data_IF_961421925267
#
_entry.id   IF_961421925267
#
_cell.length_a   1.000
_cell.length_b   1.000
_cell.length_c   1.000
_cell.angle_alpha   90.00
_cell.angle_beta   90.00
_cell.angle_gamma   90.00
#
_symmetry.space_group_name_H-M   'P 1'
#
loop_
_entity.id
_entity.type
_entity.pdbx_description
1 polymer ?
#
# COMPACT_ATOMS: atom_id res chain seq x y z
N UNK A 1 -16.30 -28.41 36.88
CA UNK A 1 -16.64 -27.27 35.68
C UNK A 1 -16.07 -25.77 36.14
N UNK A 2 -14.86 -25.29 35.50
CA UNK A 2 -14.24 -23.84 35.01
C UNK A 2 -13.59 -23.99 34.15
N UNK A 3 -14.47 -23.39 33.19
CA UNK A 3 -13.70 -22.93 31.51
C UNK A 3 -12.88 -21.84 31.61
N UNK A 4 -11.69 -22.39 31.19
CA UNK A 4 -11.02 -21.46 30.91
C UNK A 4 -10.33 -20.97 29.66
N UNK A 5 -11.23 -19.50 29.21
CA UNK A 5 -10.80 -18.73 28.66
C UNK A 5 -9.75 -18.08 28.04
N UNK A 6 -8.87 -18.41 27.11
CA UNK A 6 -8.25 -17.86 26.36
C UNK A 6 -8.28 -16.98 25.77
N UNK A 7 -7.79 -15.41 25.93
CA UNK A 7 -8.27 -14.35 25.19
C UNK A 7 -7.53 -14.04 24.08
N UNK A 8 -7.97 -13.91 22.86
CA UNK A 8 -7.43 -13.71 21.21
C UNK A 8 -5.90 -13.27 21.09
N UNK A 9 -5.32 -12.22 22.17
CA UNK A 9 -4.17 -11.92 22.07
C UNK A 9 -3.29 -12.68 22.48
N UNK A 10 -3.07 -14.11 22.62
CA UNK A 10 -2.01 -14.52 22.77
C UNK A 10 -1.39 -15.18 21.74
N UNK A 11 -1.99 -15.72 20.93
CA UNK A 11 -1.73 -16.38 20.14
C UNK A 11 -0.89 -15.61 18.54
N UNK A 12 -1.29 -14.52 18.92
CA UNK A 12 -0.40 -13.30 17.95
C UNK A 12 1.10 -13.14 18.49
N UNK A 13 1.26 -12.96 19.66
CA UNK A 13 2.43 -12.99 20.31
C UNK A 13 3.74 -14.07 19.78
N UNK A 14 3.01 -15.24 19.97
CA UNK A 14 3.95 -16.62 19.92
C UNK A 14 4.07 -16.92 18.52
N UNK A 15 3.73 -15.88 17.38
CA UNK A 15 4.38 -16.40 15.96
C UNK A 15 5.07 -15.25 15.71
N UNK A 16 5.44 -13.74 16.17
CA UNK A 16 6.30 -12.79 16.26
C UNK A 16 7.57 -13.53 16.94
N UNK A 17 8.20 -14.49 17.68
CA UNK A 17 9.59 -14.71 18.54
C UNK A 17 9.45 -15.79 17.13
N UNK A 18 8.96 -16.40 16.30
CA UNK A 18 9.46 -17.31 15.35
C UNK A 18 10.02 -16.62 14.22
N UNK A 19 9.75 -15.60 14.12
CA UNK A 19 10.49 -14.85 13.14
C UNK A 19 11.81 -13.77 13.05
N UNK A 20 11.86 -13.77 14.39
CA UNK A 20 13.20 -13.34 15.06
C UNK A 20 14.48 -14.58 14.32
N UNK A 21 14.36 -15.56 14.59
CA UNK A 21 15.55 -16.38 14.27
C UNK A 21 16.05 -16.55 12.59
N UNK A 22 16.05 -15.70 12.22
CA UNK A 22 16.35 -16.07 10.50
C UNK A 22 17.38 -14.72 10.42
N UNK A 23 17.28 -13.53 11.39
CA UNK A 23 18.51 -12.58 10.64
C UNK A 23 19.84 -12.69 11.17
N UNK A 24 20.52 -13.61 10.60
CA UNK A 24 21.93 -14.22 10.24
C UNK A 24 22.16 -14.40 9.18
N UNK A 25 23.14 -13.21 8.30
CA UNK A 25 23.80 -13.25 7.08
C UNK A 25 23.33 -12.94 6.06
N UNK A 26 23.49 -11.46 5.32
CA UNK A 26 23.69 -10.82 4.43
C UNK A 26 25.10 -9.60 4.14
N UNK A 27 25.67 -10.62 3.44
CA UNK A 27 26.55 -10.08 2.63
C UNK A 27 26.19 -10.07 1.00
N UNK A 28 26.35 -8.64 0.41
CA UNK A 28 26.56 -8.46 -1.08
C UNK A 28 25.35 -9.11 -1.74
N UNK A 29 24.22 -9.07 -1.83
CA UNK A 29 22.97 -9.44 -2.91
C UNK A 29 23.17 -9.32 -3.88
N UNK A 30 23.54 -10.05 -4.93
CA UNK A 30 22.52 -10.12 -6.22
C UNK A 30 21.10 -9.75 -6.02
N UNK A 31 20.44 -8.85 -7.20
CA UNK A 31 19.71 -8.64 -6.76
C UNK A 31 18.40 -10.16 -7.17
N UNK A 32 17.78 -10.54 -6.27
CA UNK A 32 17.19 -11.89 -5.87
C UNK A 32 15.34 -11.36 -7.09
N UNK A 33 15.48 -11.92 -8.47
CA UNK A 33 14.68 -12.25 -9.32
C UNK A 33 13.31 -13.11 -7.91
N UNK A 34 12.01 -12.35 -8.06
CA UNK A 34 10.83 -12.86 -7.92
C UNK A 34 10.85 -14.18 -8.11
N UNK A 35 10.81 -15.45 -7.65
CA UNK A 35 10.53 -17.15 -7.77
C UNK A 35 8.80 -16.88 -8.22
N UNK A 36 8.44 -16.41 -9.51
CA UNK A 36 7.41 -15.93 -9.28
C UNK A 36 6.29 -17.49 -9.39
N UNK A 37 6.93 -18.54 -9.72
CA UNK A 37 5.91 -20.22 -9.69
C UNK A 37 6.21 -20.47 -8.33
N UNK A 38 6.99 -20.18 -8.01
CA UNK A 38 7.28 -21.08 -6.26
C UNK A 38 6.07 -20.15 -5.07
N UNK A 39 6.53 -18.74 -5.73
CA UNK A 39 5.43 -17.66 -4.77
C UNK A 39 3.81 -18.15 -5.47
N UNK A 40 3.46 -18.14 -6.18
CA UNK A 40 2.11 -18.65 -6.45
C UNK A 40 1.96 -19.69 -5.82
N UNK A 41 2.73 -20.71 -6.17
CA UNK A 41 2.25 -22.68 -5.39
C UNK A 41 2.15 -22.05 -4.09
N UNK A 42 3.10 -21.36 -3.45
CA UNK A 42 3.17 -20.96 -2.01
C UNK A 42 1.59 -20.26 -1.19
N UNK A 43 1.11 -19.05 -2.10
CA UNK A 43 0.08 -18.72 -1.78
C UNK A 43 -1.31 -19.66 -1.84
N UNK A 44 -1.15 -20.62 -3.02
CA UNK A 44 -2.43 -21.44 -3.18
C UNK A 44 -2.20 -22.61 -2.40
N UNK A 45 -1.23 -22.92 -1.81
CA UNK A 45 -1.28 -23.54 -0.45
C UNK A 45 -1.24 -23.27 0.94
N UNK A 46 -2.35 -22.02 0.68
CA UNK A 46 -2.40 -21.29 1.45
C UNK A 46 -1.49 -20.76 3.05
N UNK A 47 -0.29 -20.72 2.64
CA UNK A 47 0.92 -20.13 3.34
C UNK A 47 0.61 -18.46 2.58
N UNK A 48 1.62 -17.53 3.63
CA UNK A 48 2.15 -16.53 2.86
C UNK A 48 3.10 -16.11 2.33
N UNK A 49 3.40 -15.33 1.85
CA UNK A 49 4.81 -14.83 1.85
C UNK A 49 4.77 -13.29 2.06
N UNK A 50 6.58 -13.16 1.93
CA UNK A 50 6.80 -11.81 2.79
C UNK A 50 8.00 -11.69 1.33
N UNK A 51 7.56 -10.52 1.11
CA UNK A 51 9.20 -9.83 0.22
C UNK A 51 9.62 -8.32 0.52
N UNK A 52 10.91 -8.31 1.13
CA UNK A 52 11.07 -6.81 1.43
C UNK A 52 12.05 -6.21 0.73
N UNK A 53 12.12 -5.23 0.84
CA UNK A 53 12.34 -4.10 0.09
C UNK A 53 13.21 -2.73 0.90
N UNK A 54 14.06 -2.01 0.21
CA UNK A 54 14.79 -0.91 0.86
C UNK A 54 14.55 -0.09 -0.01
N UNK A 55 13.94 -0.18 -1.47
CA UNK A 55 13.29 0.87 -2.18
C UNK A 55 12.68 0.13 -3.28
N UNK A 56 11.38 0.03 -3.69
CA UNK A 56 10.36 -0.97 -4.62
C UNK A 56 10.49 0.14 -6.16
N UNK A 57 11.46 -0.69 -6.73
CA UNK A 57 11.82 0.10 -8.09
C UNK A 57 10.82 -0.35 -9.29
N UNK A 58 10.76 0.32 -10.51
CA UNK A 58 9.90 -0.10 -11.78
C UNK A 58 10.08 -1.53 -12.10
N UNK A 59 10.95 -2.28 -11.95
CA UNK A 59 11.36 -3.78 -12.28
C UNK A 59 11.17 -4.32 -11.19
N UNK A 60 10.71 -4.38 -10.12
CA UNK A 60 10.03 -4.32 -8.55
C UNK A 60 8.54 -4.56 -8.60
N UNK A 61 7.79 -3.17 -9.22
CA UNK A 61 6.69 -3.32 -9.89
C UNK A 61 6.16 -4.34 -10.95
N UNK A 62 7.32 -4.61 -11.84
CA UNK A 62 6.98 -5.37 -13.12
C UNK A 62 7.01 -7.07 -12.63
N UNK A 63 7.89 -6.99 -11.46
CA UNK A 63 7.72 -8.64 -11.22
C UNK A 63 6.39 -8.96 -10.33
N UNK A 64 6.25 -7.71 -9.63
CA UNK A 64 4.93 -7.72 -8.50
C UNK A 64 3.46 -7.58 -9.39
N UNK A 65 3.61 -7.09 -10.76
CA UNK A 65 2.72 -7.42 -11.83
C UNK A 65 2.58 -8.76 -12.61
N UNK A 66 3.79 -9.10 -12.42
CA UNK A 66 3.24 -10.64 -13.21
C UNK A 66 3.09 -11.75 -12.36
N UNK A 67 3.22 -11.43 -10.70
CA UNK A 67 3.09 -12.46 -9.85
C UNK A 67 1.32 -11.98 -9.76
N UNK A 68 0.96 -10.81 -9.68
CA UNK A 68 -0.32 -10.80 -10.18
C UNK A 68 -1.35 -11.43 -10.98
N UNK A 69 -0.88 -11.45 -12.28
CA UNK A 69 -1.13 -12.01 -13.61
C UNK A 69 -1.54 -13.12 -13.23
N UNK A 70 -0.40 -13.86 -12.65
CA UNK A 70 -0.38 -15.24 -12.10
C UNK A 70 -1.50 -15.76 -11.07
N UNK A 71 -1.39 -14.76 -9.93
CA UNK A 71 -2.35 -15.95 -9.06
C UNK A 71 -3.68 -15.16 -9.41
N UNK A 72 -3.97 -13.94 -9.48
CA UNK A 72 -5.19 -13.95 -10.14
C UNK A 72 -5.96 -14.25 -10.97
N UNK A 73 -4.90 -15.17 -12.19
CA UNK A 73 -5.51 -15.82 -13.45
C UNK A 73 -5.96 -17.38 -12.36
N UNK A 74 -5.03 -17.74 -11.53
CA UNK A 74 -4.91 -19.28 -10.97
C UNK A 74 -6.89 -18.67 -10.17
N UNK A 75 -7.14 -17.72 -9.40
CA UNK A 75 -8.41 -17.54 -8.80
C UNK A 75 -10.10 -17.07 -9.81
N UNK A 76 -9.74 -17.03 -11.55
CA UNK A 76 -10.61 -16.53 -12.16
C UNK A 76 -10.75 -15.15 -12.33
N UNK A 77 -10.34 -14.36 -11.66
CA UNK A 77 -9.53 -12.85 -11.24
C UNK A 77 -8.69 -11.91 -12.03
N UNK A 78 -8.00 -12.60 -13.62
CA UNK A 78 -7.67 -11.86 -14.26
C UNK A 78 -7.74 -10.09 -14.42
N UNK A 79 -8.90 -10.22 -15.09
CA UNK A 79 -9.47 -9.03 -15.42
C UNK A 79 -9.45 -7.95 -14.00
N UNK A 80 -8.80 -8.32 -12.92
CA UNK A 80 -8.95 -6.91 -11.68
C UNK A 80 -7.24 -7.08 -11.78
N UNK A 81 -6.76 -7.58 -13.10
CA UNK A 81 -5.06 -7.65 -12.79
C UNK A 81 -4.56 -5.98 -12.70
N UNK A 82 -5.07 -5.28 -13.70
CA UNK A 82 -4.84 -3.60 -14.12
C UNK A 82 -5.25 -2.47 -12.66
N UNK A 83 -6.55 -3.03 -12.22
CA UNK A 83 -6.97 -2.47 -10.94
C UNK A 83 -6.11 -2.85 -10.07
N UNK A 84 -5.72 -3.92 -9.87
CA UNK A 84 -4.78 -4.47 -8.51
C UNK A 84 -3.92 -3.91 -8.46
N UNK A 85 -2.96 -4.42 -9.60
CA UNK A 85 -1.66 -3.59 -10.10
C UNK A 85 -1.10 -1.98 -10.29
N UNK A 86 -2.57 -1.39 -10.34
CA UNK A 86 -2.27 0.68 -9.89
C UNK A 86 -2.58 1.00 -8.22
N UNK A 87 -3.67 -0.20 -7.78
CA UNK A 87 -3.55 0.30 -6.70
C UNK A 87 -2.13 -0.33 -5.98
N UNK A 88 -1.29 -1.23 -6.07
CA UNK A 88 -0.04 -1.74 -5.32
C UNK A 88 0.75 -0.37 -5.70
N UNK A 89 0.85 -0.36 -6.99
CA UNK A 89 2.22 0.85 -7.45
C UNK A 89 1.69 1.70 -6.82
N UNK A 90 0.61 2.50 -6.58
CA UNK A 90 0.37 3.63 -5.66
C UNK A 90 0.83 3.74 -4.03
N UNK A 91 0.60 2.35 -3.52
CA UNK A 91 0.65 1.85 -2.01
C UNK A 91 2.32 1.87 -1.68
N UNK A 92 2.92 1.30 -2.83
CA UNK A 92 4.20 0.91 -2.68
C UNK A 92 5.37 2.07 -2.97
N UNK A 93 4.56 3.12 -3.91
CA UNK A 93 5.65 4.33 -4.46
C UNK A 93 5.02 5.03 -2.87
N UNK A 94 4.01 5.39 -2.45
CA UNK A 94 3.43 5.77 -0.86
C UNK A 94 4.68 5.46 -0.04
N UNK A 95 4.82 4.25 0.03
CA UNK A 95 5.79 3.51 1.12
C UNK A 95 7.06 3.84 0.54
N UNK A 96 7.72 3.84 -0.23
CA UNK A 96 9.26 5.13 -0.90
C UNK A 96 8.56 6.69 -0.42
N UNK A 97 8.09 7.39 -0.52
CA UNK A 97 8.26 8.69 -0.67
C UNK A 97 7.81 8.83 1.31
N UNK A 98 7.07 8.06 1.82
CA UNK A 98 7.20 8.40 3.45
C UNK A 98 8.84 7.59 3.90
N UNK A 99 9.43 7.14 3.36
CA UNK A 99 11.01 6.12 4.04
C UNK A 99 11.94 7.70 3.30
N UNK A 100 11.50 7.96 2.06
CA UNK A 100 12.48 9.26 2.24
C UNK A 100 12.24 10.80 2.15
N UNK A 101 10.77 10.51 2.65
CA UNK A 101 10.95 11.90 3.79
C UNK A 101 11.60 11.84 4.97
N UNK A 102 11.41 10.57 5.95
CA UNK A 102 12.00 10.89 7.12
C UNK A 102 13.75 10.89 6.90
N UNK A 103 14.22 10.36 5.77
CA UNK A 103 15.66 10.10 5.29
C UNK A 103 15.79 12.23 5.18
N UNK A 104 15.01 12.48 4.48
CA UNK A 104 15.22 14.19 3.79
C UNK A 104 15.19 14.96 5.53
N UNK A 105 14.11 14.62 6.35
CA UNK A 105 14.06 15.58 7.27
C UNK A 105 15.51 15.70 8.48
N UNK A 106 15.78 14.32 8.76
CA UNK A 106 17.11 14.05 9.09
C UNK A 106 18.14 15.02 8.25
N UNK A 107 18.28 14.90 7.34
CA UNK A 107 19.19 15.29 6.35
C UNK A 107 19.46 17.03 6.65
N UNK A 108 18.35 17.33 6.82
CA UNK A 108 17.73 18.79 6.80
C UNK A 108 17.92 19.23 8.09
N UNK A 109 17.81 18.19 9.18
CA UNK A 109 18.31 18.60 10.81
C UNK A 109 16.58 19.19 10.88
N UNK A 110 15.92 18.67 10.36
CA UNK A 110 14.04 19.05 10.90
C UNK A 110 13.54 18.21 11.67
N UNK A 111 13.38 18.90 13.01
CA UNK A 111 12.35 18.07 13.55
C UNK A 111 10.62 17.76 12.55
N UNK A 112 10.59 16.56 12.67
CA UNK A 112 9.35 15.91 11.82
C UNK A 112 7.80 16.17 12.50
N UNK A 113 8.39 16.24 13.42
CA UNK A 113 6.90 16.04 15.05
C UNK A 113 6.32 17.66 15.15
N UNK A 114 7.43 18.64 15.05
CA UNK A 114 7.37 19.88 15.05
C UNK A 114 6.35 20.37 13.63
N UNK A 115 5.12 21.21 13.41
CA UNK A 115 4.88 21.30 12.90
C UNK A 115 5.28 22.89 11.80
N UNK A 116 5.70 23.92 11.78
CA UNK A 116 6.38 24.78 11.54
C UNK A 116 7.30 24.20 10.31
N UNK A 117 8.54 23.45 11.22
CA UNK A 117 9.62 22.31 10.71
C UNK A 117 9.05 21.36 9.49
N UNK A 118 7.75 20.88 9.84
CA UNK A 118 7.21 19.39 8.58
C UNK A 118 6.30 20.73 7.63
N UNK A 119 5.96 21.79 7.94
CA UNK A 119 5.57 22.49 6.98
C UNK A 119 6.85 22.84 5.86
N UNK A 120 7.45 23.49 6.45
CA UNK A 120 8.63 23.66 5.74
C UNK A 120 9.40 22.78 5.28
N UNK A 121 10.10 21.64 5.94
CA UNK A 121 10.26 20.47 5.04
C UNK A 121 9.51 19.71 4.08
N UNK A 122 8.02 19.51 4.23
CA UNK A 122 7.13 19.44 3.19
C UNK A 122 7.25 20.01 1.58
N UNK A 123 7.31 21.33 1.74
CA UNK A 123 7.57 22.29 0.58
C UNK A 123 8.61 22.08 0.17
N UNK A 124 9.92 21.78 0.47
CA UNK A 124 11.09 21.51 0.25
C UNK A 124 11.13 20.13 -0.67
N UNK A 125 10.76 19.50 0.25
CA UNK A 125 10.78 17.83 0.15
C UNK A 125 10.08 17.89 -1.44
N UNK A 126 9.09 18.27 -1.64
CA UNK A 126 8.25 18.53 -2.99
C UNK A 126 9.32 18.84 -4.09
N UNK A 127 9.75 19.57 -4.20
CA UNK A 127 10.85 20.26 -4.69
C UNK A 127 12.00 19.58 -5.42
N UNK A 128 12.92 19.39 -4.06
CA UNK A 128 14.12 19.17 -3.83
C UNK A 128 14.23 17.38 -4.44
N UNK A 129 12.82 16.10 -3.88
CA UNK A 129 12.80 14.60 -3.71
C UNK A 129 12.22 14.95 -4.87
N UNK A 130 10.80 15.29 -4.91
CA UNK A 130 10.16 14.23 -5.93
C UNK A 130 9.71 14.69 -7.45
N UNK A 131 10.68 16.00 -7.65
CA UNK A 131 11.51 16.35 -9.26
C UNK A 131 12.68 15.47 -9.34
N UNK A 132 13.61 15.15 -8.40
CA UNK A 132 14.80 14.25 -8.29
C UNK A 132 14.61 12.75 -7.75
N UNK A 133 13.21 12.12 -8.42
CA UNK A 133 12.48 11.03 -7.80
C UNK A 133 14.28 9.72 -8.36
N UNK A 134 14.83 9.98 -9.56
CA UNK A 134 15.73 8.86 -9.74
C UNK A 134 16.75 8.65 -8.76
N UNK A 135 17.17 9.98 -8.00
CA UNK A 135 18.55 9.72 -7.54
C UNK A 135 17.72 9.38 -5.94
N UNK A 136 17.00 9.07 -5.56
CA UNK A 136 16.30 8.35 -4.20
C UNK A 136 16.95 6.48 -4.39
N UNK A 137 17.02 6.09 -4.97
CA UNK A 137 17.07 4.56 -5.05
C UNK A 137 18.20 4.25 -4.43
N UNK A 138 19.25 5.06 -4.22
CA UNK A 138 20.67 4.88 -3.69
C UNK A 138 20.39 5.24 -2.23
N UNK A 139 19.88 5.95 -2.07
CA UNK A 139 19.66 7.24 -0.79
C UNK A 139 18.82 6.04 -0.07
N UNK A 140 17.86 5.10 -0.62
CA UNK A 140 16.79 4.53 0.15
C UNK A 140 17.74 2.66 0.45
N UNK A 141 17.77 3.01 -0.95
CA UNK A 141 18.66 1.44 -0.38
C UNK A 141 19.47 1.76 1.00
N UNK A 142 20.97 2.26 1.24
CA UNK A 142 21.79 2.14 1.92
C UNK A 142 21.29 2.61 3.48
N UNK A 143 19.53 3.03 3.59
CA UNK A 143 18.88 3.53 4.86
C UNK A 143 18.18 1.87 5.04
N UNK A 144 18.20 2.41 6.92
CA UNK A 144 17.72 1.48 7.35
C UNK A 144 16.27 1.10 7.58
N UNK A 145 15.66 1.89 6.52
CA UNK A 145 13.90 1.85 6.37
C UNK A 145 13.76 0.45 5.27
N UNK A 146 12.88 -0.07 5.78
CA UNK A 146 12.30 -1.43 4.97
C UNK A 146 10.93 -1.15 4.49
N UNK A 147 10.62 -1.96 3.44
CA UNK A 147 8.69 -2.27 3.26
C UNK A 147 8.66 -3.32 3.23
N UNK A 148 7.91 -4.06 3.35
CA UNK A 148 7.60 -5.45 3.33
C UNK A 148 6.53 -5.99 2.63
N UNK A 149 6.14 -6.39 1.80
CA UNK A 149 4.95 -6.88 0.86
C UNK A 149 4.70 -7.81 1.39
N UNK A 150 3.57 -8.52 1.49
CA UNK A 150 3.12 -9.66 2.03
C UNK A 150 1.47 -10.12 1.50
N UNK A 151 1.37 -11.39 0.80
CA UNK A 151 0.00 -11.55 0.57
C UNK A 151 -0.11 -13.35 0.93
N UNK A 152 -1.68 -13.37 1.20
CA UNK A 152 -1.83 -14.83 1.36
C UNK A 152 -3.66 -14.72 1.18
N UNK A 153 -3.56 -16.17 0.49
CA UNK A 153 -5.14 -16.16 0.45
C UNK A 153 -5.83 -16.45 1.73
N UNK A 154 -7.10 -16.20 2.01
CA UNK A 154 -8.11 -16.31 2.66
C UNK A 154 -9.48 -16.21 2.62
N UNK A 155 -9.83 -17.60 2.48
CA UNK A 155 -11.20 -17.78 2.43
C UNK A 155 -11.67 -17.45 0.65
N UNK A 156 -10.55 -17.62 -0.24
CA UNK A 156 -10.61 -17.77 -1.50
C UNK A 156 -10.29 -16.24 -2.04
N UNK A 157 -10.07 -15.55 -0.91
CA UNK A 157 -9.66 -13.89 -1.54
C UNK A 157 -8.33 -13.63 -1.57
N UNK A 158 -7.67 -12.69 -2.17
CA UNK A 158 -6.24 -12.76 -2.06
C UNK A 158 -6.35 -11.44 -1.01
N UNK A 159 -5.15 -11.61 0.06
CA UNK A 159 -5.15 -10.44 0.79
C UNK A 159 -3.59 -9.77 1.20
N UNK A 160 -3.57 -8.46 0.24
CA UNK A 160 -2.32 -7.85 0.64
C UNK A 160 -2.12 -7.22 1.22
N UNK A 161 -0.61 -6.91 2.00
CA UNK A 161 -0.86 -6.19 2.99
C UNK A 161 0.37 -5.24 2.72
N UNK A 162 0.76 -4.46 2.77
CA UNK A 162 2.27 -3.50 2.39
C UNK A 162 2.86 -2.80 4.14
N UNK A 163 3.63 -3.16 4.77
CA UNK A 163 4.41 -2.72 5.81
C UNK A 163 4.98 -1.90 5.29
N UNK A 164 5.41 -0.73 6.04
CA UNK A 164 6.70 0.29 5.85
C UNK A 164 7.05 0.44 7.55
N UNK A 165 8.32 0.57 7.90
CA UNK A 165 8.96 0.92 9.19
C UNK A 165 8.75 3.03 9.26
N UNK A 166 8.11 3.35 8.34
CA UNK A 166 7.70 5.12 8.73
C UNK A 166 6.19 4.62 9.45
N UNK A 167 6.31 5.26 10.88
CA UNK A 167 5.05 5.08 11.44
C UNK A 167 4.74 6.85 10.96
N UNK A 168 3.13 6.65 10.66
CA UNK A 168 2.05 7.66 10.41
C UNK A 168 2.10 8.60 11.51
N UNK A 169 2.42 9.99 11.02
CA UNK A 169 2.52 10.85 12.02
C UNK A 169 0.98 11.71 12.03
N UNK A 170 0.49 11.96 13.33
CA UNK A 170 -1.30 12.82 13.06
C UNK A 170 -1.46 13.28 12.32
N UNK A 171 -0.98 14.74 12.00
CA UNK A 171 -1.02 15.17 10.54
C UNK A 171 -1.46 14.61 9.10
N UNK A 172 0.01 13.07 9.30
CA UNK A 172 -0.37 12.99 7.61
C UNK A 172 -1.81 11.69 7.71
N UNK A 173 -2.23 11.18 9.29
CA UNK A 173 -3.36 10.42 9.41
C UNK A 173 -4.66 11.15 9.36
N UNK A 174 -4.52 12.23 9.50
CA UNK A 174 -5.59 13.66 9.06
C UNK A 174 -5.56 13.59 7.77
N UNK A 175 -4.94 14.19 7.16
CA UNK A 175 -4.81 14.37 5.91
C UNK A 175 -5.04 12.94 5.02
N UNK A 176 -4.70 11.71 5.42
CA UNK A 176 -5.47 10.30 4.58
C UNK A 176 -6.77 10.06 5.14
N UNK A 177 -7.05 10.36 6.21
CA UNK A 177 -8.92 10.61 6.21
C UNK A 177 -9.24 11.47 5.19
N UNK A 178 -9.19 12.54 5.66
CA UNK A 178 -9.70 13.96 4.97
C UNK A 178 -9.57 13.82 2.90
N UNK A 179 -8.61 13.22 2.93
CA UNK A 179 -8.73 12.37 0.99
C UNK A 179 -9.15 10.96 0.85
N UNK A 180 -9.68 10.25 1.59
CA UNK A 180 -10.48 8.97 1.63
C UNK A 180 -12.15 9.48 1.70
N UNK A 181 -12.22 10.82 2.52
CA UNK A 181 -13.26 11.11 2.71
C UNK A 181 -13.66 11.86 1.55
N UNK A 182 -13.04 12.88 0.83
CA UNK A 182 -13.35 13.60 -0.49
C UNK A 182 -13.33 12.57 -1.57
N UNK A 183 -13.25 11.69 -1.50
CA UNK A 183 -12.91 10.14 -2.62
C UNK A 183 -14.59 10.35 -3.01
N UNK A 184 -15.62 9.90 -1.69
CA UNK A 184 -16.70 9.60 -1.64
C UNK A 184 -17.51 10.58 -2.75
N UNK A 185 -17.17 11.57 -2.69
CA UNK A 185 -17.66 12.83 -3.63
C UNK A 185 -17.59 12.89 -5.31
N UNK A 186 -17.02 12.22 -5.30
CA UNK A 186 -16.45 12.01 -6.83
C UNK A 186 -16.94 10.48 -7.59
N UNK A 187 -17.65 10.57 -8.58
CA UNK A 187 -18.84 10.13 -9.46
C UNK A 187 -16.94 9.01 -10.05
N UNK A 188 -16.91 10.07 -10.86
CA UNK A 188 -15.57 8.95 -11.76
C UNK A 188 -14.77 10.01 -11.33
N UNK A 189 -13.48 9.46 -12.52
CA UNK A 189 -11.96 9.70 -12.32
C UNK A 189 -11.89 11.23 -13.06
N UNK A 190 -12.17 11.46 -13.78
CA UNK A 190 -12.36 13.02 -14.74
C UNK A 190 -12.88 13.82 -13.97
N UNK A 191 -14.20 13.76 -12.69
CA UNK A 191 -14.57 14.55 -12.02
C UNK A 191 -13.36 14.48 -10.99
N UNK A 192 -12.95 14.01 -10.23
CA UNK A 192 -11.63 13.95 -9.65
C UNK A 192 -9.89 14.22 -9.98
N UNK A 193 -10.04 13.91 -11.41
CA UNK A 193 -8.89 15.20 -11.61
C UNK A 193 -8.95 16.31 -12.11
N UNK A 194 -10.18 17.04 -12.30
CA UNK A 194 -10.52 18.54 -12.35
C UNK A 194 -10.37 18.89 -11.66
N UNK A 195 -10.78 18.41 -10.24
CA UNK A 195 -11.08 19.26 -8.56
C UNK A 195 -9.93 19.09 -8.65
N UNK A 196 -8.80 18.17 -8.59
CA UNK A 196 -7.76 17.69 -8.26
C UNK A 196 -6.65 18.78 -8.67
N UNK A 197 -6.74 19.27 -10.62
CA UNK A 197 -5.77 19.94 -10.91
C UNK A 197 -5.59 20.94 -10.85
N UNK A 198 -7.20 21.25 -10.36
CA UNK A 198 -6.73 23.44 -9.72
C UNK A 198 -6.18 23.44 -7.93
N UNK A 199 -5.77 22.14 -7.66
CA UNK A 199 -5.13 22.10 -6.08
C UNK A 199 -3.48 21.70 -6.60
N UNK A 200 -3.00 23.00 -5.93
CA UNK A 200 -1.14 22.51 -6.28
C UNK A 200 -0.49 21.41 -5.47
N UNK A 201 -1.18 20.51 -4.96
CA UNK A 201 -0.48 19.85 -4.49
C UNK A 201 -0.94 18.17 -5.65
N UNK A 202 0.00 18.34 -6.19
CA UNK A 202 0.19 16.12 -6.71
C UNK A 202 0.41 15.27 -5.48
N UNK A 203 0.33 15.54 -3.89
CA UNK A 203 1.02 15.18 -3.47
C UNK A 203 -0.59 13.98 -2.80
N UNK A 204 -1.56 14.34 -3.36
CA UNK A 204 -2.76 13.42 -2.80
C UNK A 204 -3.96 12.87 -3.57
N UNK A 205 -3.25 12.41 -5.28
CA UNK A 205 -4.22 11.67 -6.08
C UNK A 205 -4.27 10.51 -6.07
N UNK A 206 -3.26 9.89 -5.54
CA UNK A 206 -3.03 8.04 -5.37
C UNK A 206 -4.55 7.58 -4.50
N UNK A 207 -4.73 8.15 -3.38
CA UNK A 207 -5.83 7.75 -2.25
C UNK A 207 -7.09 7.62 -2.96
N UNK A 208 -6.98 8.82 -3.45
CA UNK A 208 -8.60 9.15 -4.63
C UNK A 208 -8.79 8.28 -5.54
N UNK A 209 -7.55 8.04 -6.48
CA UNK A 209 -7.70 7.28 -7.38
C UNK A 209 -7.90 5.79 -6.73
N UNK A 210 -6.78 5.28 -5.80
CA UNK A 210 -7.15 4.00 -4.98
C UNK A 210 -8.94 3.73 -5.07
N UNK A 211 -9.73 4.58 -4.30
CA UNK A 211 -11.01 4.66 -3.62
C UNK A 211 -11.77 4.10 -5.07
N UNK A 212 -11.56 5.09 -5.98
CA UNK A 212 -12.31 5.24 -7.19
C UNK A 212 -12.57 4.01 -8.20
N UNK A 213 -11.06 3.51 -8.17
CA UNK A 213 -10.93 2.25 -8.92
C UNK A 213 -11.39 1.01 -7.85
N UNK A 214 -11.15 1.50 -6.76
CA UNK A 214 -12.09 -0.30 -6.22
C UNK A 214 -13.33 0.17 -6.12
N UNK A 215 -13.94 1.18 -6.33
CA UNK A 215 -15.50 1.29 -6.37
C UNK A 215 -15.74 1.01 -7.63
N UNK A 216 -15.27 1.64 -8.72
CA UNK A 216 -15.47 1.69 -10.49
C UNK A 216 -15.10 -0.18 -10.53
N UNK A 217 -14.52 -1.16 -9.83
CA UNK A 217 -13.86 -2.40 -10.34
C UNK A 217 -14.83 -3.60 -9.59
N UNK A 218 -16.17 -2.93 -8.76
CA UNK A 218 -16.97 -3.72 -7.93
C UNK A 218 -16.27 -4.40 -6.72
N UNK A 219 -15.11 -3.80 -6.06
CA UNK A 219 -14.22 -4.69 -5.68
C UNK A 219 -14.74 -4.13 -3.91
N UNK A 220 -15.05 -2.44 -3.63
CA UNK A 220 -15.47 -1.80 -3.06
C UNK A 220 -14.59 -0.97 -2.34
N UNK A 221 -14.61 0.26 -1.74
CA UNK A 221 -13.76 1.35 -1.21
C UNK A 221 -13.48 0.57 0.26
N UNK A 222 -14.20 -0.28 0.66
CA UNK A 222 -14.27 -0.93 1.92
C UNK A 222 -12.86 -1.57 2.30
N UNK A 223 -12.52 -2.37 1.32
CA UNK A 223 -11.55 -3.31 1.43
C UNK A 223 -9.78 -2.85 1.15
N UNK A 224 -10.27 -1.55 0.99
CA UNK A 224 -8.68 -0.99 1.15
C UNK A 224 -8.50 0.11 2.63
N UNK A 225 -7.52 -0.18 3.42
CA UNK A 225 -7.67 0.28 4.41
C UNK A 225 -5.62 0.63 5.00
N UNK A 226 -5.68 1.97 5.18
CA UNK A 226 -4.37 2.11 5.99
C UNK A 226 -4.84 2.25 7.36
N UNK A 227 -3.83 1.68 8.64
CA UNK A 227 -3.69 1.84 9.52
C UNK A 227 -2.11 2.25 9.89
N UNK A 228 -2.10 2.50 11.47
CA UNK A 228 -0.58 2.72 12.21
C UNK A 228 -0.66 1.99 13.55
N UNK A 229 0.52 1.35 13.90
CA UNK A 229 0.09 0.78 15.75
C UNK A 229 1.68 2.38 16.39
N UNK A 230 1.44 3.20 15.56
CA UNK A 230 2.19 4.06 16.25
C UNK A 230 3.73 4.33 15.73
N UNK A 231 4.57 2.55 15.49
CA UNK A 231 5.58 2.01 14.73
C UNK A 231 5.28 2.13 13.26
N UNK A 232 4.70 0.96 12.35
CA UNK A 232 4.60 0.98 11.55
C UNK A 232 3.57 1.50 10.26
N UNK A 233 3.57 1.68 9.30
CA UNK A 233 2.06 2.03 8.57
C UNK A 233 1.65 0.87 8.01
N UNK A 234 0.47 0.51 8.10
CA UNK A 234 -0.06 -0.73 7.08
C UNK A 234 -1.22 -0.32 6.15
N UNK A 235 -1.02 -0.68 4.56
CA UNK A 235 -1.64 -0.49 3.64
C UNK A 235 -2.40 -2.23 3.62
N UNK A 236 -3.63 -2.21 3.86
CA UNK A 236 -4.36 -3.79 3.40
C UNK A 236 -5.37 -3.76 2.32
N UNK A 237 -5.47 -4.36 1.47
CA UNK A 237 -6.11 -4.66 0.00
C UNK A 237 -6.51 -5.78 0.04
N UNK A 238 -7.61 -6.38 0.08
CA UNK A 238 -8.40 -7.46 0.04
C UNK A 238 -9.16 -7.58 -1.55
N UNK A 239 -8.62 -8.91 -2.43
CA UNK A 239 -9.27 -8.74 -3.66
C UNK A 239 -10.21 -9.78 -3.43
N UNK A 240 -11.65 -9.78 -2.98
CA UNK A 240 -12.62 -10.68 -2.53
C UNK A 240 -13.07 -11.69 -4.05
N UNK A 241 -13.18 -12.72 -3.59
CA UNK A 241 -13.28 -14.13 -4.53
C UNK A 241 -14.80 -13.11 -5.32
N UNK A 242 -15.72 -12.60 -4.95
CA UNK A 242 -16.82 -11.76 -5.55
C UNK A 242 -17.16 -10.49 -5.61
N UNK A 243 -17.08 -9.90 -6.46
CA UNK A 243 -17.21 -8.54 -6.69
C UNK A 243 -18.67 -8.21 -6.88
N UNK A 244 -19.00 -7.16 -6.36
CA UNK A 244 -20.44 -6.39 -6.77
C UNK A 244 -20.90 -5.58 -7.85
N UNK A 245 -21.77 -6.09 -8.82
CA UNK A 245 -21.74 -4.84 -10.07
C UNK A 245 -21.86 -3.77 -9.35
N UNK A 246 -21.23 -2.77 -9.67
CA UNK A 246 -21.76 -1.31 -9.90
C UNK A 246 -23.43 -1.42 -10.29
N UNK A 247 -24.57 -0.90 -8.96
CA UNK A 247 -25.78 -0.57 -9.46
C UNK A 247 -25.86 0.43 -10.49
N UNK A 248 -25.81 0.80 -11.66
CA UNK A 248 -26.17 1.57 -12.58
C UNK A 248 -27.30 1.65 -12.54
N UNK A 249 -27.54 2.78 -11.41
CA UNK A 249 -28.83 3.89 -11.64
C UNK A 249 -28.96 4.53 -12.02
N UNK A 250 -28.91 4.34 -13.90
CA UNK A 250 -29.60 4.78 -14.22
C UNK A 250 -30.76 5.73 -14.35
N UNK A 251 -31.17 6.34 -14.27
CA UNK A 251 -32.40 7.41 -14.32
C UNK A 251 -33.52 6.96 -15.25
N UNK A 252 -34.05 5.67 -15.36
CA UNK A 252 -34.86 5.59 -16.44
C UNK A 252 -36.41 5.43 -15.71
N UNK A 253 -36.43 6.47 -15.03
CA UNK A 253 -38.04 6.99 -14.13
C UNK A 253 -38.34 8.79 -14.76
N UNK A 254 -38.08 8.74 -15.56
CA UNK A 254 -38.80 9.60 -16.23
C UNK A 254 -39.44 9.69 -17.80
N UNK A 255 -40.76 9.17 -18.03
CA UNK A 255 -41.41 9.27 -18.88
C UNK A 255 -41.94 7.48 -19.42
N UNK A 256 -42.61 7.56 -18.22
CA UNK A 256 -44.23 6.76 -19.21
C UNK A 256 -45.40 7.53 -17.99
#
# INVERSE_FOLDING_TARGET
MKKNTKYPGQRFSERLDLFRKLEKNCSETEKLMLNIPELTETLLSGKDIDVEYKFVSEEDHQQLYNLLLNILGKIDRLFLTEVISTVLKEILMNANKANAKRIFFLKKNLDIHNADHYSKGMRTFQEEITHHWDDQKEILQNSGFKIHFRAKMINSSLAILVENDSALLPQELDRIKKRIESAKKYNDLSDAFMDISDSQESAGLGLVLIQLLLKNSGIGSDKFKIDTDGKLTRATLIVPQQIVPIEITTKLKEKF
#
